data_IF_604558202886
#
_entry.id   IF_604558202886
#
_cell.length_a   1.000
_cell.length_b   1.000
_cell.length_c   1.000
_cell.angle_alpha   90.00
_cell.angle_beta   90.00
_cell.angle_gamma   90.00
#
_symmetry.space_group_name_H-M   'P 1'
#
loop_
_entity.id
_entity.type
_entity.pdbx_description
1 polymer ?
#
# COMPACT_ATOMS: atom_id res chain seq x y z
N UNK A 1 5.76 -20.75 -15.18
CA UNK A 1 4.25 -19.68 -15.16
C UNK A 1 3.94 -19.32 -13.30
N UNK A 2 3.81 -18.09 -13.91
CA UNK A 2 3.30 -17.43 -12.26
C UNK A 2 1.68 -17.67 -12.31
N UNK A 3 1.23 -18.22 -11.15
CA UNK A 3 -0.12 -18.08 -11.18
C UNK A 3 -0.58 -17.54 -9.86
N UNK A 4 -1.66 -16.13 -9.91
CA UNK A 4 -1.08 -15.53 -8.69
C UNK A 4 -2.76 -14.61 -9.36
N UNK A 5 -3.07 -14.29 -8.24
CA UNK A 5 -4.47 -13.72 -7.80
C UNK A 5 -4.40 -12.11 -6.97
N UNK A 6 -5.00 -10.87 -7.16
CA UNK A 6 -5.16 -9.95 -6.01
C UNK A 6 -6.67 -10.09 -5.63
N UNK A 7 -6.63 -10.58 -4.54
CA UNK A 7 -7.72 -10.68 -3.36
C UNK A 7 -8.68 -8.90 -3.11
N UNK A 8 -9.07 -9.13 -2.62
CA UNK A 8 -10.26 -7.82 -2.09
C UNK A 8 -12.14 -7.57 -2.39
N UNK A 9 -12.51 -6.49 -1.74
CA UNK A 9 -14.01 -6.62 -2.16
C UNK A 9 -14.07 -4.73 -1.66
N UNK A 10 -14.62 -4.01 -2.92
CA UNK A 10 -14.78 -4.71 -4.03
C UNK A 10 -13.10 -4.81 -4.63
N UNK A 11 -12.83 -5.29 -5.99
CA UNK A 11 -11.43 -5.88 -6.30
C UNK A 11 -11.57 -4.96 -7.78
N UNK A 12 -12.69 -4.34 -8.75
CA UNK A 12 -12.97 -4.41 -10.11
C UNK A 12 -11.66 -3.44 -11.03
N UNK A 13 -11.58 -2.27 -9.90
CA UNK A 13 -10.37 -1.59 -10.11
C UNK A 13 -9.10 -1.39 -9.83
N UNK A 14 -8.71 -3.07 -9.57
CA UNK A 14 -7.18 -3.27 -8.94
C UNK A 14 -6.23 -3.03 -10.23
N UNK A 15 -5.20 -2.20 -10.05
CA UNK A 15 -4.32 -1.84 -11.56
C UNK A 15 -3.61 -3.45 -11.49
N UNK A 16 -3.37 -4.32 -10.21
CA UNK A 16 -2.17 -5.51 -9.53
C UNK A 16 -2.19 -6.47 -11.18
N UNK A 17 -3.53 -6.65 -11.94
CA UNK A 17 -3.39 -7.46 -13.08
C UNK A 17 -2.24 -6.83 -14.12
N UNK A 18 -2.32 -5.34 -14.39
CA UNK A 18 -1.61 -4.97 -15.57
C UNK A 18 -0.30 -4.68 -15.15
N UNK A 19 -0.24 -4.12 -13.92
CA UNK A 19 1.23 -4.17 -13.08
C UNK A 19 2.29 -5.76 -13.23
N UNK A 20 1.38 -6.54 -12.12
CA UNK A 20 1.85 -7.87 -12.26
C UNK A 20 2.48 -8.43 -13.80
N UNK A 21 1.24 -8.44 -14.69
CA UNK A 21 2.00 -8.31 -16.46
C UNK A 21 2.98 -7.97 -16.90
N UNK A 22 3.06 -6.38 -16.42
CA UNK A 22 4.37 -5.73 -17.09
C UNK A 22 5.78 -6.64 -16.53
N UNK A 23 5.40 -6.97 -15.23
CA UNK A 23 6.99 -7.26 -14.66
C UNK A 23 7.02 -8.83 -15.24
N UNK A 24 5.62 -9.48 -15.28
CA UNK A 24 6.11 -10.63 -15.75
C UNK A 24 6.72 -10.92 -17.32
N UNK A 25 6.20 -9.77 -17.67
CA UNK A 25 6.64 -10.11 -19.37
C UNK A 25 7.90 -9.20 -19.48
N UNK A 26 8.13 -8.06 -18.80
CA UNK A 26 10.18 -7.82 -18.50
C UNK A 26 10.82 -9.12 -18.57
N UNK A 27 10.32 -9.91 -17.74
CA UNK A 27 11.07 -11.02 -16.81
C UNK A 27 10.88 -12.52 -17.84
N UNK A 28 10.34 -12.08 -19.29
CA UNK A 28 10.12 -13.11 -20.22
C UNK A 28 9.47 -14.62 -19.26
N UNK A 29 9.22 -13.84 -18.26
CA UNK A 29 8.34 -15.42 -17.58
C UNK A 29 6.70 -15.06 -17.78
N UNK A 30 5.95 -16.54 -17.87
CA UNK A 30 4.71 -16.98 -18.10
C UNK A 30 3.84 -16.71 -16.95
N UNK A 31 2.24 -15.86 -17.39
CA UNK A 31 1.79 -15.62 -16.04
C UNK A 31 0.48 -15.55 -16.45
N UNK A 32 -0.76 -16.17 -15.32
CA UNK A 32 -2.13 -15.68 -14.78
C UNK A 32 -1.99 -15.12 -13.47
N UNK A 33 -2.08 -13.67 -13.96
CA UNK A 33 -2.75 -12.74 -12.92
C UNK A 33 -3.72 -12.48 -12.68
N UNK A 34 -4.54 -12.16 -12.25
CA UNK A 34 -6.02 -12.20 -12.09
C UNK A 34 -6.68 -11.48 -10.89
N UNK A 35 -7.63 -10.73 -10.57
CA UNK A 35 -8.78 -10.03 -9.66
C UNK A 35 -9.48 -11.58 -9.40
N UNK A 36 -9.36 -11.54 -8.20
CA UNK A 36 -10.92 -12.73 -7.29
C UNK A 36 -11.24 -11.79 -5.97
N UNK A 37 -12.53 -11.48 -6.40
CA UNK A 37 -13.49 -10.68 -5.37
C UNK A 37 -13.79 -11.64 -4.17
N UNK A 38 -13.37 -11.26 -2.84
CA UNK A 38 -13.76 -12.31 -1.68
C UNK A 38 -13.76 -11.34 -0.78
N UNK A 39 -14.44 -11.62 0.01
CA UNK A 39 -14.55 -11.26 1.23
C UNK A 39 -13.25 -12.20 1.98
N UNK A 40 -13.48 -11.94 3.69
CA UNK A 40 -12.75 -12.67 4.40
C UNK A 40 -12.69 -14.02 4.47
N UNK A 41 -13.66 -14.60 4.88
CA UNK A 41 -14.39 -15.87 4.67
C UNK A 41 -13.55 -16.68 3.13
N UNK A 42 -14.21 -15.83 2.52
CA UNK A 42 -13.62 -16.82 1.04
C UNK A 42 -12.61 -16.71 0.99
N UNK A 43 -11.78 -15.21 1.45
CA UNK A 43 -10.52 -14.88 0.74
C UNK A 43 -9.31 -16.39 1.80
N UNK A 44 -10.04 -16.69 2.76
CA UNK A 44 -9.25 -17.49 3.99
C UNK A 44 -9.38 -18.89 3.10
N UNK A 45 -10.37 -19.11 3.08
CA UNK A 45 -10.68 -20.39 2.27
C UNK A 45 -9.96 -20.71 1.12
N UNK A 46 -10.21 -20.14 -0.03
CA UNK A 46 -9.52 -19.62 -1.20
C UNK A 46 -7.95 -20.21 -1.10
N UNK A 47 -7.35 -19.38 0.12
CA UNK A 47 -5.76 -19.61 0.01
C UNK A 47 -5.80 -20.54 0.84
N UNK A 48 -6.06 -21.04 1.63
CA UNK A 48 -6.24 -22.69 2.87
C UNK A 48 -6.04 -23.55 1.13
N UNK A 49 -7.20 -24.00 0.01
CA UNK A 49 -7.41 -25.14 -0.87
C UNK A 49 -6.06 -24.49 -1.88
N UNK A 50 -5.61 -23.26 -1.84
CA UNK A 50 -4.88 -23.18 -3.01
C UNK A 50 -3.36 -23.84 -2.70
N UNK A 51 -3.10 -24.06 -1.55
CA UNK A 51 -1.79 -24.33 -0.85
C UNK A 51 -2.23 -25.71 -0.67
N UNK A 52 -3.48 -26.67 -0.62
CA UNK A 52 -3.62 -27.52 -0.27
C UNK A 52 -2.95 -28.54 -1.31
N UNK A 53 -2.40 -30.01 -0.95
CA UNK A 53 -1.59 -30.64 -1.46
C UNK A 53 -2.25 -31.28 -2.96
N UNK A 54 -1.79 -30.87 -4.23
CA UNK A 54 -2.12 -30.89 -5.57
C UNK A 54 -3.23 -30.01 -6.16
N UNK A 55 -3.92 -28.63 -5.57
CA UNK A 55 -4.30 -27.92 -6.88
C UNK A 55 -3.65 -26.51 -7.06
N UNK A 56 -3.59 -26.65 -8.40
CA UNK A 56 -3.21 -25.65 -9.38
C UNK A 56 -2.01 -24.72 -9.33
N UNK A 57 -0.78 -25.19 -8.70
CA UNK A 57 0.81 -24.61 -8.33
C UNK A 57 0.42 -23.37 -8.55
N UNK A 58 -0.51 -22.74 -7.11
CA UNK A 58 -0.45 -21.48 -7.25
C UNK A 58 0.83 -20.53 -6.31
N UNK A 59 1.67 -19.54 -6.93
CA UNK A 59 2.15 -18.76 -7.09
C UNK A 59 2.63 -17.68 -5.51
N UNK A 60 1.07 -17.37 -5.20
CA UNK A 60 0.34 -16.63 -4.14
C UNK A 60 -0.73 -15.40 -4.33
N UNK A 61 -0.70 -15.01 -3.80
CA UNK A 61 -1.78 -14.08 -3.19
C UNK A 61 -1.54 -12.66 -2.95
N UNK A 62 -2.15 -11.50 -3.65
CA UNK A 62 -1.64 -10.04 -3.18
C UNK A 62 -3.08 -9.76 -2.36
N UNK A 63 -3.16 -9.04 -1.46
CA UNK A 63 -4.13 -8.89 -0.54
C UNK A 63 -4.02 -7.57 -0.33
N UNK A 64 -5.41 -6.54 -0.79
CA UNK A 64 -5.95 -5.21 -0.65
C UNK A 64 -7.24 -5.40 0.41
N UNK A 65 -7.50 -4.05 0.80
CA UNK A 65 -8.59 -4.33 1.24
C UNK A 65 -9.87 -5.04 1.18
N UNK A 66 -11.03 -5.79 2.00
CA UNK A 66 -10.17 -5.34 3.61
C UNK A 66 -9.51 -6.58 4.34
N UNK A 67 -8.58 -6.86 3.36
CA UNK A 67 -8.41 -8.44 3.53
C UNK A 67 -7.02 -8.61 4.20
N UNK A 68 -6.29 -7.55 4.47
CA UNK A 68 -4.92 -7.17 4.70
C UNK A 68 -4.59 -7.97 6.41
N UNK A 69 -5.91 -8.55 7.15
CA UNK A 69 -5.80 -8.87 8.11
C UNK A 69 -6.08 -10.94 8.05
N UNK A 70 -6.26 -11.10 7.13
CA UNK A 70 -6.76 -12.63 7.21
C UNK A 70 -5.57 -13.47 6.61
N UNK A 71 -4.45 -12.90 6.69
CA UNK A 71 -3.54 -14.26 6.36
C UNK A 71 -2.76 -14.08 7.77
N UNK A 72 -3.36 -13.62 9.60
CA UNK A 72 -3.00 -13.98 10.77
C UNK A 72 -3.75 -15.21 10.78
N UNK A 73 -4.75 -15.27 10.58
CA UNK A 73 -5.59 -16.80 10.24
C UNK A 73 -4.91 -18.24 9.91
N UNK A 74 -4.24 -18.23 8.99
CA UNK A 74 -3.48 -19.30 8.37
C UNK A 74 -2.19 -19.69 8.84
N UNK A 75 -2.37 -21.47 8.62
CA UNK A 75 -1.17 -22.21 9.09
C UNK A 75 0.27 -21.67 8.64
N UNK A 76 0.49 -19.99 8.08
CA UNK A 76 2.08 -19.83 7.43
C UNK A 76 2.64 -18.87 8.47
N UNK A 77 4.11 -18.97 8.16
CA UNK A 77 5.07 -18.48 9.02
C UNK A 77 4.70 -17.02 8.67
N UNK A 78 4.48 -16.12 9.55
CA UNK A 78 4.67 -14.44 9.25
C UNK A 78 5.84 -13.66 9.33
N UNK A 79 6.02 -12.94 8.29
CA UNK A 79 7.48 -12.06 8.32
C UNK A 79 7.21 -10.91 9.40
N UNK A 80 8.71 -10.82 10.10
CA UNK A 80 8.38 -10.62 11.17
C UNK A 80 7.79 -8.48 11.15
N UNK A 81 8.09 -7.93 9.70
CA UNK A 81 7.67 -6.38 9.40
C UNK A 81 6.19 -6.79 9.36
N UNK A 82 5.92 -7.51 8.69
CA UNK A 82 4.46 -7.65 8.80
C UNK A 82 3.67 -8.18 9.59
N UNK A 83 3.91 -8.72 11.01
CA UNK A 83 3.70 -9.00 12.38
C UNK A 83 3.23 -7.78 12.90
N UNK A 84 5.10 -7.10 12.89
CA UNK A 84 4.69 -6.04 13.39
C UNK A 84 3.53 -4.42 13.04
N UNK A 85 3.43 -4.49 11.58
CA UNK A 85 2.66 -3.61 10.75
C UNK A 85 1.19 -4.39 11.18
N UNK A 86 0.67 -5.69 12.04
CA UNK A 86 -0.42 -6.08 11.82
C UNK A 86 -1.00 -6.36 10.73
N UNK A 87 -0.07 -6.65 9.21
CA UNK A 87 -0.76 -6.39 8.50
C UNK A 87 0.06 -6.99 7.36
N UNK A 88 -0.50 -7.99 6.26
CA UNK A 88 -0.25 -8.73 5.24
C UNK A 88 -1.25 -8.39 3.94
N UNK A 89 0.22 -8.13 3.10
CA UNK A 89 -0.86 -7.57 1.32
C UNK A 89 -0.11 -8.64 0.69
N UNK A 90 0.37 -9.89 0.90
CA UNK A 90 1.13 -10.78 0.33
C UNK A 90 1.22 -12.28 0.99
N UNK A 91 1.34 -13.15 0.77
CA UNK A 91 0.89 -14.66 0.47
C UNK A 91 1.05 -15.34 -0.10
N UNK A 92 2.30 -16.47 -0.02
CA UNK A 92 2.90 -17.08 -0.48
C UNK A 92 3.05 -18.69 -0.07
N UNK A 93 2.94 -19.78 -0.84
CA UNK A 93 3.32 -21.50 -0.06
C UNK A 93 4.55 -21.35 1.22
N UNK A 94 5.09 -20.22 1.05
CA UNK A 94 6.43 -19.91 2.25
C UNK A 94 6.15 -19.21 3.22
N UNK A 95 5.29 -18.29 3.11
CA UNK A 95 4.76 -17.26 3.88
C UNK A 95 3.73 -15.75 3.72
N UNK A 96 3.77 -15.67 4.96
CA UNK A 96 2.83 -14.20 4.97
C UNK A 96 3.77 -12.87 4.91
N UNK A 97 3.85 -11.91 3.89
CA UNK A 97 4.79 -10.94 4.12
C UNK A 97 3.69 -9.53 3.65
N UNK A 98 4.70 -8.50 4.04
CA UNK A 98 4.19 -7.00 3.72
C UNK A 98 4.73 -6.14 3.24
N UNK A 99 4.30 -6.38 1.89
CA UNK A 99 5.92 -5.36 1.07
C UNK A 99 5.31 -3.79 0.37
N UNK A 100 3.79 -3.02 1.31
CA UNK A 100 3.74 -1.74 1.32
C UNK A 100 4.87 -1.13 1.92
N UNK A 101 5.23 -1.40 2.77
CA UNK A 101 6.75 -1.14 3.94
C UNK A 101 7.74 -0.93 2.45
N UNK A 102 7.86 -2.00 2.19
CA UNK A 102 9.25 -1.32 1.32
C UNK A 102 9.21 -1.25 0.28
N UNK A 103 7.56 -1.26 -0.34
CA UNK A 103 7.15 -0.14 -1.34
C UNK A 103 7.24 1.47 -1.06
N UNK A 104 6.38 1.88 0.15
CA UNK A 104 7.03 2.97 0.24
C UNK A 104 8.30 3.68 0.27
N UNK A 105 9.41 3.06 0.91
CA UNK A 105 10.67 3.47 1.31
C UNK A 105 11.11 3.46 0.15
N UNK A 106 11.09 2.90 -0.98
CA UNK A 106 11.36 3.03 -2.47
C UNK A 106 10.95 4.26 -2.86
N UNK A 107 9.39 4.13 -2.73
CA UNK A 107 9.39 5.36 -3.19
C UNK A 107 9.46 6.48 -2.52
N UNK A 108 9.42 6.61 -1.36
CA UNK A 108 10.39 7.86 -0.68
C UNK A 108 11.84 8.39 -1.34
N UNK A 109 12.26 7.17 -1.23
CA UNK A 109 13.70 7.59 -1.73
C UNK A 109 13.71 8.13 -3.18
N UNK A 110 13.08 7.44 -4.46
CA UNK A 110 13.04 7.86 -5.68
C UNK A 110 12.87 9.09 -5.49
N UNK A 111 11.58 9.97 -5.05
CA UNK A 111 11.17 10.75 -5.02
C UNK A 111 11.50 12.02 -4.10
N UNK A 112 12.76 11.36 -3.55
CA UNK A 112 13.47 12.31 -2.57
C UNK A 112 12.92 13.43 -1.77
N UNK A 113 11.54 12.23 -0.46
CA UNK A 113 10.36 12.59 -0.29
C UNK A 113 11.21 12.75 1.18
N UNK A 114 11.43 13.54 1.90
CA UNK A 114 12.28 13.78 3.51
C UNK A 114 11.35 14.68 4.39
N UNK A 115 11.51 14.26 5.46
CA UNK A 115 10.53 15.29 6.74
C UNK A 115 10.53 14.69 7.85
N UNK A 116 10.60 15.54 8.63
CA UNK A 116 10.58 15.77 10.52
C UNK A 116 9.34 15.59 10.86
N UNK A 117 7.99 15.91 10.07
CA UNK A 117 6.33 16.17 10.62
C UNK A 117 5.86 15.66 9.29
N UNK A 118 5.53 14.77 10.03
CA UNK A 118 4.38 14.02 8.77
C UNK A 118 2.97 14.21 9.79
N UNK A 119 2.00 14.30 8.61
CA UNK A 119 0.62 14.11 9.08
C UNK A 119 -0.37 13.03 8.51
N UNK A 120 -0.74 11.71 9.25
CA UNK A 120 -0.99 10.75 8.67
C UNK A 120 -2.76 10.77 8.71
N UNK A 121 -3.44 10.48 7.68
CA UNK A 121 -5.04 10.16 7.69
C UNK A 121 -5.54 8.57 7.15
N UNK A 122 -5.72 8.46 8.74
CA UNK A 122 -6.21 7.03 8.91
C UNK A 122 -5.35 6.28 9.61
N UNK A 123 -5.53 5.44 10.20
CA UNK A 123 -5.39 4.70 11.20
C UNK A 123 -5.52 2.62 10.87
N UNK A 124 -5.88 2.33 9.73
CA UNK A 124 -5.62 1.33 9.26
C UNK A 124 -4.39 0.26 8.91
N UNK A 125 -4.81 -1.00 8.51
CA UNK A 125 -3.23 -1.70 8.11
C UNK A 125 -2.66 -1.07 7.18
N UNK A 126 -2.84 -0.22 6.17
CA UNK A 126 -1.82 0.18 5.70
C UNK A 126 -1.27 1.63 6.12
N UNK A 127 -1.85 2.62 7.34
CA UNK A 127 -1.17 3.63 7.92
C UNK A 127 -0.30 2.74 8.44
N UNK A 128 -0.62 1.36 9.43
CA UNK A 128 0.27 1.00 10.06
C UNK A 128 1.69 0.69 9.52
N UNK A 129 1.42 0.18 8.40
CA UNK A 129 2.86 -0.14 7.08
C UNK A 129 3.34 1.25 7.03
N UNK A 130 2.93 2.74 6.76
CA UNK A 130 3.47 4.15 6.94
C UNK A 130 3.83 4.17 8.12
N UNK A 131 3.44 3.98 9.05
CA UNK A 131 4.45 4.33 10.58
C UNK A 131 5.77 3.36 10.71
N UNK A 132 5.88 2.06 10.16
CA UNK A 132 7.12 0.88 10.25
C UNK A 132 7.87 1.86 8.99
N UNK A 133 7.26 1.87 7.80
CA UNK A 133 8.52 2.66 6.46
C UNK A 133 8.76 4.25 7.32
N UNK A 134 8.40 4.45 8.00
CA UNK A 134 8.54 5.94 8.22
C UNK A 134 10.16 6.00 9.38
N UNK A 135 9.84 4.90 10.49
CA UNK A 135 10.56 4.65 11.37
C UNK A 135 11.68 3.76 10.98
N UNK A 136 11.76 3.22 9.72
CA UNK A 136 12.97 2.42 9.48
C UNK A 136 13.45 3.31 8.43
N UNK A 137 12.67 4.42 7.82
CA UNK A 137 13.70 5.90 7.11
C UNK A 137 14.08 6.60 7.89
N UNK A 138 14.00 6.70 9.08
CA UNK A 138 14.52 7.94 10.24
C UNK A 138 14.40 9.05 10.43
N UNK A 139 13.80 9.36 8.75
CA UNK A 139 13.70 11.31 8.54
C UNK A 139 12.89 11.67 9.39
N UNK A 140 11.83 10.91 10.10
CA UNK A 140 10.56 11.70 10.42
C UNK A 140 10.97 11.56 11.86
N UNK A 141 10.73 12.81 12.56
CA UNK A 141 10.95 13.07 14.52
C UNK A 141 9.44 13.03 14.49
N UNK A 142 8.39 13.26 14.27
CA UNK A 142 7.12 13.63 14.69
C UNK A 142 5.86 13.05 13.45
N UNK A 143 5.10 12.06 13.64
CA UNK A 143 3.76 11.53 13.32
C UNK A 143 3.26 11.92 13.92
N UNK A 144 1.35 12.92 13.39
CA UNK A 144 0.44 12.81 14.13
C UNK A 144 -0.72 12.47 12.91
N UNK A 145 -1.40 11.81 13.67
CA UNK A 145 -2.63 10.92 13.10
C UNK A 145 -3.76 11.35 13.28
N UNK A 146 -4.24 11.66 12.51
CA UNK A 146 -5.83 11.87 12.35
C UNK A 146 -6.69 10.88 12.29
N UNK A 147 -7.57 10.16 12.53
CA UNK A 147 -8.83 8.82 12.53
C UNK A 147 -10.19 9.00 12.95
N UNK A 148 -10.71 8.59 12.26
CA UNK A 148 -12.13 8.38 12.91
C UNK A 148 -12.32 7.12 14.16
N UNK A 149 -11.74 6.09 13.92
CA UNK A 149 -11.92 4.57 15.00
C UNK A 149 -11.08 4.87 15.77
N UNK A 150 -11.11 5.41 17.03
CA UNK A 150 -10.85 4.69 18.14
C UNK A 150 -10.30 3.61 18.53
N UNK A 151 -11.01 2.35 18.08
CA UNK A 151 -10.51 1.20 18.38
C UNK A 151 -9.07 0.54 18.11
N UNK A 152 -8.43 1.39 16.97
CA UNK A 152 -7.45 0.28 16.36
C UNK A 152 -6.00 1.25 16.75
N UNK A 153 -6.33 2.49 17.56
CA UNK A 153 -5.16 2.90 18.16
C UNK A 153 -4.10 1.88 18.67
N UNK A 154 -4.38 1.17 19.80
CA UNK A 154 -4.03 -0.02 20.47
C UNK A 154 -2.75 -0.55 19.57
N UNK A 155 -3.09 -1.10 18.28
CA UNK A 155 -2.69 -1.76 17.19
C UNK A 155 -1.49 -1.12 16.24
N UNK A 156 -1.75 0.44 16.57
CA UNK A 156 -0.18 1.32 16.34
C UNK A 156 0.98 0.57 16.79
N UNK A 157 2.20 0.41 15.36
CA UNK A 157 3.20 -0.07 15.54
C UNK A 157 3.73 1.34 16.71
N UNK A 158 4.54 0.90 17.79
CA UNK A 158 5.41 1.78 18.70
C UNK A 158 6.80 1.29 18.84
N UNK A 159 7.66 1.82 18.25
CA UNK A 159 9.51 1.32 18.46
C UNK A 159 9.95 2.34 19.58
N UNK A 160 9.29 3.48 19.60
CA UNK A 160 9.89 4.83 20.36
C UNK A 160 10.56 5.87 19.36
N UNK A 161 11.21 5.00 18.38
CA UNK A 161 11.74 5.90 17.61
C UNK A 161 11.47 7.30 17.07
N UNK A 162 9.45 7.28 16.65
CA UNK A 162 9.04 8.54 16.15
C UNK A 162 8.32 8.73 17.45
N UNK A 163 7.94 10.33 17.39
CA UNK A 163 6.62 10.77 18.69
C UNK A 163 5.56 10.18 17.53
N UNK A 164 4.75 10.12 18.09
CA UNK A 164 3.11 9.12 17.34
C UNK A 164 2.31 9.89 18.02
N UNK A 165 1.43 10.84 17.87
CA UNK A 165 0.35 11.68 18.33
C UNK A 165 -0.19 11.63 17.53
N UNK A 166 -2.05 10.82 18.34
CA UNK A 166 -3.29 10.69 17.51
C UNK A 166 -4.49 11.86 18.04
N UNK A 167 -5.17 11.92 17.01
CA UNK A 167 -6.59 13.22 17.28
C UNK A 167 -7.46 12.64 16.48
N UNK A 168 -8.57 12.94 17.00
CA UNK A 168 -9.90 12.95 16.13
C UNK A 168 -9.95 13.13 14.53
N UNK A 169 -10.66 12.63 13.93
CA UNK A 169 -10.53 13.09 12.15
C UNK A 169 -11.01 14.85 12.38
N UNK A 170 -12.07 15.16 13.72
CA UNK A 170 -13.07 15.92 13.30
C UNK A 170 -12.06 17.38 14.28
N UNK A 171 -10.31 17.00 14.51
CA UNK A 171 -9.70 18.27 15.18
C UNK A 171 -9.07 18.52 14.28
N UNK A 172 -8.71 17.75 12.83
CA UNK A 172 -8.40 18.18 11.53
C UNK A 172 -9.14 20.11 11.16
N UNK A 173 -10.16 20.07 11.54
CA UNK A 173 -11.25 21.29 11.45
C UNK A 173 -10.53 22.28 11.98
N UNK A 174 -9.90 23.30 10.69
CA UNK A 174 -9.42 24.50 11.34
C UNK A 174 -7.73 24.56 11.86
N UNK A 175 -7.16 22.97 11.60
CA UNK A 175 -5.45 22.91 11.63
C UNK A 175 -4.84 23.60 10.00
N UNK A 176 -4.22 24.39 10.55
CA UNK A 176 -3.25 25.05 9.03
C UNK A 176 -2.15 24.48 9.05
N UNK A 177 -2.31 23.11 8.00
CA UNK A 177 -1.57 22.47 7.81
C UNK A 177 0.28 23.49 6.73
N UNK A 178 1.30 23.32 7.51
CA UNK A 178 2.33 23.94 6.77
C UNK A 178 3.23 23.42 5.65
N UNK A 179 3.49 24.32 5.11
CA UNK A 179 4.09 23.99 3.44
C UNK A 179 5.62 22.74 3.75
N UNK A 180 6.13 22.60 5.06
CA UNK A 180 7.47 21.78 5.21
C UNK A 180 6.66 20.20 6.01
N UNK A 181 5.41 20.13 6.33
CA UNK A 181 4.78 18.85 6.75
C UNK A 181 4.55 18.15 4.92
N UNK A 182 4.94 17.02 5.79
CA UNK A 182 4.43 15.81 4.79
C UNK A 182 3.00 15.13 5.05
N UNK A 183 1.67 14.94 4.43
CA UNK A 183 0.80 14.45 4.32
C UNK A 183 0.49 13.19 3.50
N UNK A 184 0.55 12.33 4.37
CA UNK A 184 0.29 10.98 3.60
C UNK A 184 -1.49 10.21 4.00
N UNK A 185 -1.56 10.32 2.79
CA UNK A 185 -3.46 9.74 2.95
C UNK A 185 -3.08 8.54 2.74
N UNK A 186 -4.06 7.38 3.96
CA UNK A 186 -4.42 6.35 3.48
C UNK A 186 -5.98 5.47 3.49
N UNK A 187 -6.22 7.04 3.29
CA UNK A 187 -8.20 6.98 3.62
C UNK A 187 -8.45 6.33 2.28
N UNK A 188 -10.11 5.82 2.29
CA UNK A 188 -10.70 5.21 1.09
C UNK A 188 -10.86 6.13 0.07
N UNK A 189 -11.09 6.35 -1.30
CA UNK A 189 -11.89 7.38 -1.62
C UNK A 189 -12.83 8.14 -1.09
N UNK A 190 -14.46 7.22 -0.77
CA UNK A 190 -15.03 7.55 -0.41
C UNK A 190 -15.45 8.56 1.04
N UNK A 191 -13.95 8.61 1.79
CA UNK A 191 -13.57 9.19 3.29
C UNK A 191 -13.25 10.59 2.62
N UNK A 192 -12.38 10.95 1.69
CA UNK A 192 -11.47 11.95 0.98
C UNK A 192 -12.24 13.34 1.46
N UNK A 193 -13.47 13.47 1.13
CA UNK A 193 -14.19 14.43 0.68
C UNK A 193 -14.81 15.14 2.07
N UNK A 194 -14.43 14.60 2.85
CA UNK A 194 -15.00 14.76 4.42
C UNK A 194 -13.58 15.86 5.25
N UNK A 195 -12.90 15.64 4.42
CA UNK A 195 -11.24 16.62 4.66
C UNK A 195 -10.72 16.91 3.94
N UNK A 196 -10.88 17.09 1.84
CA UNK A 196 -10.54 18.15 1.47
C UNK A 196 -10.73 19.44 1.73
N UNK A 197 -11.37 20.09 2.33
CA UNK A 197 -11.09 22.12 3.02
C UNK A 197 -9.72 21.99 3.71
N UNK A 198 -9.67 21.13 4.25
CA UNK A 198 -8.23 20.98 5.13
C UNK A 198 -7.06 20.84 4.02
N UNK A 199 -7.29 20.23 3.10
CA UNK A 199 -5.73 20.08 2.34
C UNK A 199 -6.25 21.26 1.03
N UNK A 200 -7.39 21.94 1.09
CA UNK A 200 -6.95 23.13 -0.05
C UNK A 200 -6.48 24.26 -0.05
N UNK A 201 -5.18 24.56 -1.03
CA UNK A 201 -4.02 25.04 -1.04
C UNK A 201 -3.01 24.81 0.03
N UNK A 202 -2.65 23.44 0.11
CA UNK A 202 -2.00 22.95 1.08
C UNK A 202 -0.53 22.80 -0.31
N UNK A 203 0.29 23.37 0.15
CA UNK A 203 1.57 23.77 -0.50
C UNK A 203 2.32 22.82 -0.46
N UNK A 204 2.72 21.88 1.07
CA UNK A 204 3.80 20.91 1.46
C UNK A 204 3.69 19.44 -0.28
N UNK A 205 4.43 18.48 0.63
CA UNK A 205 4.15 17.03 -0.25
C UNK A 205 2.85 16.48 0.63
N UNK A 206 1.96 16.02 -0.82
CA UNK A 206 0.83 15.05 -0.24
C UNK A 206 1.20 13.61 -0.87
N UNK A 207 1.12 12.43 -0.36
CA UNK A 207 1.15 11.29 -0.82
C UNK A 207 -0.08 10.67 -0.71
N UNK A 208 -0.91 10.45 -1.66
CA UNK A 208 -2.21 9.94 -1.13
C UNK A 208 -2.19 8.49 -1.59
N UNK A 209 -2.40 7.64 -1.39
CA UNK A 209 -2.12 5.34 -1.52
C UNK A 209 -3.15 5.81 -2.71
N UNK A 210 -4.24 6.68 -2.90
CA UNK A 210 -5.52 6.02 -4.20
C UNK A 210 -4.35 6.38 -5.10
N UNK A 211 -4.48 5.52 -6.09
CA UNK A 211 -4.27 5.61 -7.60
C UNK A 211 -5.44 5.72 -8.63
N UNK A 212 -6.57 5.22 -8.01
CA UNK A 212 -8.44 4.50 -9.24
C UNK A 212 -9.31 5.13 -8.43
N UNK A 213 -10.24 6.08 -8.58
CA UNK A 213 -9.81 7.37 -9.79
C UNK A 213 -9.16 8.14 -9.38
N UNK A 214 -8.05 8.58 -10.48
CA UNK A 214 -7.09 9.72 -10.18
C UNK A 214 -7.91 10.98 -11.44
N UNK A 215 -7.41 12.50 -10.87
CA UNK A 215 -6.75 12.66 -9.48
C UNK A 215 -7.94 12.16 -8.24
N UNK A 216 -7.22 12.14 -7.14
CA UNK A 216 -8.27 11.54 -5.70
C UNK A 216 -8.56 13.18 -5.67
N UNK A 217 -10.10 13.09 -4.89
CA UNK A 217 -10.38 14.16 -4.05
C UNK A 217 -9.19 15.44 -3.31
N UNK A 218 -8.44 14.44 -2.79
CA UNK A 218 -7.37 15.15 -2.12
C UNK A 218 -6.28 15.92 -3.34
N UNK A 219 -6.09 14.76 -3.84
CA UNK A 219 -4.84 15.69 -4.87
C UNK A 219 -5.47 16.56 -5.57
N UNK A 220 -7.10 16.61 -6.20
CA UNK A 220 -7.88 17.78 -7.17
C UNK A 220 -7.62 19.02 -6.08
N UNK A 221 -7.34 18.98 -4.86
CA UNK A 221 -7.37 20.30 -3.96
C UNK A 221 -6.00 20.78 -2.87
N UNK A 222 -4.90 20.10 -3.12
CA UNK A 222 -3.76 20.55 -2.75
C UNK A 222 -3.24 21.24 -4.06
N UNK A 223 -2.53 21.94 -3.79
CA UNK A 223 -1.71 23.12 -4.46
C UNK A 223 -0.45 22.74 -4.29
N UNK A 224 0.40 22.03 -3.57
CA UNK A 224 1.93 21.30 -3.46
C UNK A 224 2.14 20.45 -4.52
N UNK A 225 3.30 19.67 -3.80
CA UNK A 225 4.02 18.67 -4.82
C UNK A 225 2.93 16.97 -4.25
N UNK A 226 1.91 16.55 -5.39
CA UNK A 226 1.36 14.94 -4.98
C UNK A 226 2.02 13.82 -5.48
N UNK A 227 2.00 12.83 -5.07
CA UNK A 227 2.85 11.31 -5.25
C UNK A 227 1.34 10.87 -5.16
N UNK A 228 0.84 10.14 -6.26
CA UNK A 228 -0.51 9.28 -6.05
C UNK A 228 0.06 7.91 -5.70
N UNK A 229 -0.89 7.39 -5.86
CA UNK A 229 -0.41 5.65 -4.85
C UNK A 229 0.16 4.65 -6.25
N UNK A 230 -0.02 4.91 -7.55
CA UNK A 230 0.06 4.25 -8.08
C UNK A 230 1.80 4.30 -8.76
N UNK A 231 2.75 4.68 -7.94
CA UNK A 231 4.25 4.60 -7.68
C UNK A 231 4.42 3.47 -6.45
N UNK A 232 3.60 3.69 -5.36
CA UNK A 232 3.68 3.05 -4.14
C UNK A 232 2.93 1.43 -5.12
N UNK A 233 2.04 1.01 -5.15
CA UNK A 233 1.17 0.07 -6.28
C UNK A 233 2.29 -0.84 -6.75
N UNK A 234 3.20 0.17 -7.83
CA UNK A 234 4.22 -0.79 -8.61
C UNK A 234 5.40 -1.26 -7.90
N UNK A 235 5.84 -0.31 -6.73
CA UNK A 235 6.94 -0.57 -6.27
C UNK A 235 6.60 -1.60 -5.09
N UNK A 236 5.49 -2.06 -4.58
CA UNK A 236 5.46 -3.03 -3.28
C UNK A 236 4.99 -4.38 -4.43
N UNK A 237 4.58 -4.13 -5.84
CA UNK A 237 4.31 -5.14 -6.81
C UNK A 237 5.51 -5.45 -6.95
N UNK A 238 6.34 -5.02 -7.48
CA UNK A 238 7.96 -5.44 -7.44
C UNK A 238 8.28 -6.84 -6.66
N UNK A 239 8.50 -6.23 -5.35
CA UNK A 239 8.98 -6.84 -4.03
C UNK A 239 8.18 -8.46 -4.16
N UNK A 240 6.72 -7.85 -4.69
CA UNK A 240 6.03 -9.48 -4.39
C UNK A 240 6.06 -10.22 -5.66
N UNK A 241 6.48 -9.41 -6.57
CA UNK A 241 7.15 -10.42 -8.11
C UNK A 241 8.23 -11.55 -7.47
N UNK A 242 9.25 -10.88 -6.86
CA UNK A 242 10.24 -11.69 -6.16
C UNK A 242 9.65 -12.58 -5.40
N UNK A 243 8.53 -12.60 -4.55
CA UNK A 243 8.04 -13.22 -3.50
C UNK A 243 7.15 -14.61 -4.10
N UNK A 244 6.96 -14.03 -5.50
CA UNK A 244 5.88 -14.90 -6.06
C UNK A 244 6.70 -16.11 -7.14
N UNK A 245 7.66 -15.47 -7.50
CA UNK A 245 8.60 -16.13 -8.77
C UNK A 245 9.96 -17.09 -7.99
N UNK A 246 10.67 -16.01 -6.92
CA UNK A 246 11.57 -16.86 -6.46
C UNK A 246 12.75 -16.04 -7.39
N UNK A 247 12.70 -15.53 -8.66
CA UNK A 247 13.40 -14.58 -9.07
C UNK A 247 14.02 -13.38 -8.45
N UNK A 248 15.40 -12.94 -8.47
CA UNK A 248 16.22 -11.91 -7.79
C UNK A 248 16.37 -11.08 -9.22
N UNK A 249 16.08 -9.85 -9.22
CA UNK A 249 16.24 -8.74 -10.11
C UNK A 249 16.93 -7.37 -9.84
N UNK A 250 17.18 -6.35 -10.14
CA UNK A 250 17.13 -5.15 -9.96
C UNK A 250 16.22 -4.37 -10.16
N UNK A 251 15.49 -4.39 -8.73
CA UNK A 251 14.19 -4.04 -8.19
C UNK A 251 14.02 -2.50 -8.38
N UNK A 252 14.98 -1.80 -8.15
CA UNK A 252 14.83 -0.48 -8.66
C UNK A 252 14.72 0.03 -10.75
N UNK A 253 15.64 -0.87 -10.99
CA UNK A 253 14.96 -0.75 -12.71
C UNK A 253 14.04 -1.15 -12.72
N UNK A 254 13.49 -2.41 -12.52
CA UNK A 254 12.03 -2.83 -12.79
C UNK A 254 11.30 -2.03 -12.23
N UNK A 255 11.29 -1.33 -11.01
CA UNK A 255 10.33 -0.03 -10.97
C UNK A 255 10.37 1.11 -11.19
N UNK A 256 11.74 1.37 -11.67
CA UNK A 256 10.98 2.41 -12.69
C UNK A 256 10.68 2.46 -14.32
N UNK A 257 10.82 0.99 -15.26
CA UNK A 257 10.53 0.63 -15.80
C UNK A 257 9.12 0.33 -15.99
N UNK A 258 8.42 -0.49 -15.34
CA UNK A 258 6.92 -0.78 -14.73
C UNK A 258 6.40 0.45 -14.53
N UNK A 259 7.06 1.44 -13.95
CA UNK A 259 5.98 2.71 -13.79
C UNK A 259 5.52 3.51 -14.80
N UNK A 260 6.72 3.86 -15.61
CA UNK A 260 6.79 3.95 -16.81
C UNK A 260 5.68 3.44 -17.82
N UNK A 261 5.52 2.02 -17.85
CA UNK A 261 5.06 1.40 -19.19
C UNK A 261 3.62 1.35 -18.14
N UNK A 262 3.30 1.27 -16.74
CA UNK A 262 2.29 1.18 -16.51
C UNK A 262 1.57 2.89 -16.69
N UNK A 263 2.26 3.86 -16.45
CA UNK A 263 1.83 5.24 -16.90
C UNK A 263 0.85 5.26 -18.45
N UNK A 264 1.87 4.53 -19.33
CA UNK A 264 2.05 4.71 -20.80
C UNK A 264 0.39 3.66 -21.00
N UNK A 265 0.27 2.45 -20.34
CA UNK A 265 -0.86 1.79 -20.54
C UNK A 265 -1.91 2.11 -20.20
N UNK A 266 -2.31 3.11 -18.84
CA UNK A 266 -3.22 3.78 -18.31
C UNK A 266 -3.84 4.94 -19.53
N UNK A 267 -2.92 5.44 -20.00
CA UNK A 267 -2.91 6.61 -20.61
C UNK A 267 -3.66 5.86 -22.31
N UNK A 268 -3.33 5.06 -22.73
CA UNK A 268 -3.60 4.62 -23.88
C UNK A 268 -5.44 3.59 -23.44
N UNK A 269 -5.81 3.76 -22.73
CA UNK A 269 -7.17 3.26 -22.26
C UNK A 269 -8.09 4.29 -22.11
N UNK A 270 -7.41 5.53 -22.20
CA UNK A 270 -8.58 7.15 -22.13
C UNK A 270 -8.67 7.60 -23.57
#
# INVERSE_FOLDING_TARGET
>A
MIRAAVLGKPIDHSLSPLVHGLIYKELGIEYDYRRIEADEVQARELIERSFAEGDENWSGFSLTMPLKEVGFSLDLPIDPVALAAHSINTITPRGSFNTDISGLQRVMKVEGVDSDSVVLLGNGATARSVLIALEAIGSSSSVTIYRRNQSRDQSLPTSGRVSIKTRSMEELSGVLLNDRQLVISTLPATSQSLISANLMGFSGTLIDFSYAPWPSVLAGVASGRVISGLPILVAQAVDQAVLFSGVEFDRDGMYRTVLLSTVRSIAATE
#
